data_IF_498877259974
#
_entry.id   IF_498877259974
#
_cell.length_a   1.000
_cell.length_b   1.000
_cell.length_c   1.000
_cell.angle_alpha   90.00
_cell.angle_beta   90.00
_cell.angle_gamma   90.00
#
_symmetry.space_group_name_H-M   'P 1'
#
loop_
_entity.id
_entity.type
_entity.pdbx_description
1 polymer ?
#
# COMPACT_ATOMS: atom_id res chain seq x y z
N UNK A 1 81.25 -35.11 -24.06
CA UNK A 1 80.34 -35.12 -23.17
C UNK A 1 80.01 -33.83 -22.61
N UNK A 2 78.91 -33.21 -22.72
CA UNK A 2 77.62 -32.71 -21.68
C UNK A 2 78.62 -31.35 -20.73
N UNK A 3 78.24 -30.27 -21.37
CA UNK A 3 77.17 -29.33 -21.84
C UNK A 3 77.54 -27.93 -21.61
N UNK A 4 76.52 -27.31 -22.25
CA UNK A 4 76.11 -25.80 -21.53
C UNK A 4 74.92 -25.18 -22.34
N UNK A 5 73.60 -25.02 -22.33
CA UNK A 5 72.85 -24.17 -23.11
C UNK A 5 72.73 -22.61 -22.64
N UNK A 6 72.59 -21.52 -22.93
CA UNK A 6 72.54 -20.31 -22.77
C UNK A 6 71.26 -20.18 -24.01
N UNK A 7 70.42 -19.79 -23.28
CA UNK A 7 68.99 -18.85 -24.06
C UNK A 7 69.11 -17.69 -24.10
N UNK A 8 69.50 -17.07 -25.20
CA UNK A 8 69.80 -16.19 -25.44
C UNK A 8 68.28 -14.91 -25.45
N UNK A 9 68.22 -13.53 -24.34
CA UNK A 9 66.89 -13.10 -24.98
C UNK A 9 67.14 -11.79 -25.67
N UNK A 10 66.89 -11.97 -26.73
CA UNK A 10 66.90 -10.63 -28.25
C UNK A 10 65.76 -9.69 -27.42
N UNK A 11 66.48 -8.53 -27.44
CA UNK A 11 65.69 -7.15 -27.12
C UNK A 11 64.99 -6.94 -28.85
N UNK A 12 64.10 -6.08 -29.29
CA UNK A 12 63.89 -5.45 -29.97
C UNK A 12 62.57 -4.27 -29.46
N UNK A 13 62.55 -2.98 -29.80
CA UNK A 13 61.91 -2.24 -29.46
C UNK A 13 62.07 -1.38 -30.49
N UNK A 14 60.88 -1.24 -31.79
CA UNK A 14 60.51 -0.13 -32.11
C UNK A 14 58.99 0.32 -32.01
N UNK A 15 58.92 1.79 -31.98
CA UNK A 15 57.79 2.70 -31.82
C UNK A 15 56.79 2.42 -33.25
N UNK A 16 55.80 2.94 -33.19
CA UNK A 16 54.19 3.67 -34.26
C UNK A 16 53.14 3.71 -32.71
N UNK A 17 52.43 5.02 -32.76
CA UNK A 17 52.05 6.06 -33.73
C UNK A 17 50.37 5.41 -34.03
N UNK A 18 49.69 6.85 -33.14
CA UNK A 18 48.34 6.80 -33.82
C UNK A 18 47.09 5.75 -33.42
N UNK A 19 46.26 6.96 -32.30
CA UNK A 19 45.05 7.45 -32.35
C UNK A 19 43.79 6.20 -32.89
N UNK A 20 42.74 5.80 -31.86
CA UNK A 20 41.08 5.29 -32.07
C UNK A 20 40.43 5.72 -31.37
N UNK A 21 40.08 6.47 -30.39
CA UNK A 21 38.97 6.61 -29.77
C UNK A 21 37.88 5.42 -30.22
N UNK A 22 37.77 4.40 -29.27
CA UNK A 22 36.80 3.61 -29.62
C UNK A 22 35.94 4.00 -27.94
N UNK A 23 35.09 5.19 -27.51
CA UNK A 23 34.23 5.58 -27.01
C UNK A 23 33.70 4.24 -26.69
N UNK A 24 33.33 3.05 -26.16
CA UNK A 24 32.19 2.42 -26.04
C UNK A 24 31.83 2.85 -25.48
N UNK A 25 30.25 3.62 -25.61
CA UNK A 25 29.66 4.13 -24.35
C UNK A 25 28.57 2.92 -23.83
N UNK A 26 29.20 2.46 -22.99
CA UNK A 26 28.33 1.30 -22.36
C UNK A 26 26.74 2.23 -21.67
N UNK A 27 25.96 1.47 -22.20
CA UNK A 27 24.64 1.95 -22.16
C UNK A 27 24.58 2.15 -20.10
N UNK A 28 24.83 3.10 -19.64
CA UNK A 28 24.36 3.34 -18.35
C UNK A 28 23.63 2.35 -17.64
N UNK A 29 22.98 1.65 -16.94
CA UNK A 29 22.44 0.92 -16.22
C UNK A 29 21.62 1.71 -15.71
N UNK A 30 20.79 2.36 -15.95
CA UNK A 30 19.41 2.82 -15.59
C UNK A 30 19.15 2.42 -14.42
N UNK A 31 19.32 2.94 -13.40
CA UNK A 31 19.54 3.00 -11.72
C UNK A 31 17.68 2.76 -11.57
N UNK A 32 17.21 1.34 -11.86
CA UNK A 32 15.83 1.46 -11.58
C UNK A 32 15.89 1.53 -10.27
N UNK A 33 14.99 2.74 -10.00
CA UNK A 33 14.53 3.36 -8.73
C UNK A 33 13.65 2.09 -8.13
N UNK A 34 14.06 1.63 -7.39
CA UNK A 34 13.45 0.77 -6.53
C UNK A 34 12.32 1.25 -6.20
N UNK A 35 10.78 1.08 -6.69
CA UNK A 35 9.52 1.27 -6.38
C UNK A 35 9.44 1.65 -4.69
N UNK A 36 8.35 2.35 -4.37
CA UNK A 36 8.18 1.84 -2.69
C UNK A 36 8.04 0.44 -2.37
N UNK A 37 8.71 0.50 -0.78
CA UNK A 37 8.62 -0.87 -0.50
C UNK A 37 7.40 -1.03 0.47
N UNK A 38 7.13 -2.57 0.69
CA UNK A 38 5.70 -2.83 0.94
C UNK A 38 6.45 -3.16 2.62
N UNK A 39 5.57 -2.04 3.44
CA UNK A 39 6.17 -2.00 4.82
C UNK A 39 5.71 -3.08 6.28
N UNK A 40 4.06 -3.02 5.19
CA UNK A 40 3.35 -4.22 6.38
C UNK A 40 2.19 -4.45 5.62
N UNK A 41 1.39 -5.63 5.58
CA UNK A 41 0.53 -6.34 5.53
C UNK A 41 -0.64 -6.57 6.33
N UNK A 42 -1.81 -5.83 6.32
CA UNK A 42 -3.18 -5.69 7.22
C UNK A 42 -4.55 -6.60 6.42
N UNK A 43 -5.05 -6.56 8.07
CA UNK A 43 -6.37 -6.74 7.85
C UNK A 43 -6.91 -5.82 9.02
N UNK A 44 -8.24 -5.40 7.63
CA UNK A 44 -9.14 -4.57 8.42
C UNK A 44 -10.35 -4.82 8.87
N UNK A 45 -11.20 -4.34 10.10
CA UNK A 45 -12.42 -4.70 10.28
C UNK A 45 -13.47 -3.42 10.29
N UNK A 46 -14.48 -2.58 9.42
CA UNK A 46 -14.79 -1.62 9.69
C UNK A 46 -16.30 -1.50 9.93
N UNK A 47 -16.94 -1.30 10.88
CA UNK A 47 -17.89 -1.09 11.03
C UNK A 47 -18.54 0.94 9.98
N UNK A 48 -19.75 0.22 8.93
CA UNK A 48 -20.27 1.52 8.32
C UNK A 48 -21.40 1.76 8.53
N UNK A 49 -22.06 3.19 8.69
CA UNK A 49 -23.12 3.88 9.06
C UNK A 49 -23.38 4.91 7.76
N UNK A 50 -24.56 4.31 6.44
CA UNK A 50 -24.63 4.90 5.51
C UNK A 50 -25.61 5.80 6.08
N UNK A 51 -25.36 7.20 5.79
CA UNK A 51 -26.98 8.17 5.95
C UNK A 51 -26.82 8.90 4.27
N UNK A 52 -28.26 9.09 3.39
CA UNK A 52 -29.27 8.39 3.45
C UNK A 52 -28.49 6.63 2.92
N UNK A 53 -29.27 6.04 3.43
CA UNK A 53 -29.03 4.27 3.05
C UNK A 53 -28.79 3.91 1.49
N UNK A 54 -27.81 3.17 1.06
CA UNK A 54 -27.72 2.58 -0.29
C UNK A 54 -28.96 1.47 -0.60
N UNK A 55 -29.99 2.23 -2.10
CA UNK A 55 -30.47 1.17 -2.65
C UNK A 55 -30.20 0.22 -3.79
N UNK A 56 -30.72 -0.77 -4.02
CA UNK A 56 -30.32 -1.23 -5.59
C UNK A 56 -30.41 -0.64 -6.86
N UNK A 57 -31.91 -0.37 -6.99
CA UNK A 57 -32.44 0.83 -7.92
C UNK A 57 -32.45 1.94 -8.07
N UNK A 58 -32.31 2.92 -7.09
CA UNK A 58 -32.01 4.31 -6.62
C UNK A 58 -30.94 4.54 -6.32
N UNK A 59 -30.38 5.35 -7.53
CA UNK A 59 -29.26 6.46 -7.58
C UNK A 59 -29.27 7.19 -6.12
N UNK A 60 -28.17 7.51 -5.08
CA UNK A 60 -28.22 8.34 -4.58
C UNK A 60 -26.92 8.67 -3.48
N UNK A 61 -26.38 9.88 -2.68
CA UNK A 61 -25.52 10.00 -2.84
C UNK A 61 -25.22 10.65 -0.88
N UNK A 62 -24.38 10.19 -0.58
CA UNK A 62 -24.71 10.67 1.07
C UNK A 62 -23.27 10.12 2.15
N UNK A 63 -23.64 10.20 3.46
CA UNK A 63 -22.24 10.28 4.01
C UNK A 63 -22.18 8.97 4.63
N UNK A 64 -20.90 8.17 4.36
CA UNK A 64 -20.46 6.66 5.27
C UNK A 64 -19.81 7.16 6.78
N UNK A 65 -20.11 6.91 7.41
CA UNK A 65 -19.00 6.85 8.61
C UNK A 65 -19.12 5.74 9.82
N UNK A 66 -17.53 5.24 10.38
CA UNK A 66 -17.05 3.97 11.59
C UNK A 66 -17.86 4.91 12.89
N UNK A 67 -18.11 6.46 13.14
CA UNK A 67 -17.77 6.90 14.49
C UNK A 67 -16.90 7.16 14.93
N UNK A 68 -15.44 6.73 14.30
CA UNK A 68 -14.19 6.98 15.06
C UNK A 68 -13.43 5.56 14.80
N UNK A 69 -12.24 5.24 15.68
CA UNK A 69 -11.76 4.02 15.40
C UNK A 69 -12.21 3.15 15.84
N UNK A 70 -13.50 2.60 15.50
CA UNK A 70 -14.75 1.78 16.12
C UNK A 70 -14.20 0.34 15.75
N UNK A 71 -13.35 0.05 14.30
CA UNK A 71 -12.97 -1.12 13.89
C UNK A 71 -11.75 -1.67 14.15
N UNK A 72 -11.40 -2.61 13.57
CA UNK A 72 -9.76 -3.72 14.36
C UNK A 72 -9.10 -3.21 13.01
N UNK A 73 -7.87 -3.52 13.51
CA UNK A 73 -6.60 -3.42 12.38
C UNK A 73 -5.57 -3.82 12.90
N UNK A 74 -5.40 -5.50 11.97
CA UNK A 74 -4.06 -6.18 12.37
C UNK A 74 -3.32 -5.88 11.43
N UNK A 75 -2.02 -5.97 11.26
CA UNK A 75 -0.98 -5.73 10.50
C UNK A 75 0.46 -6.77 10.77
N UNK A 76 0.82 -7.07 10.10
CA UNK A 76 2.16 -8.02 9.68
C UNK A 76 3.23 -6.99 9.03
N UNK A 77 4.50 -6.70 9.95
CA UNK A 77 5.28 -6.12 9.46
C UNK A 77 5.92 -4.94 9.79
N UNK A 78 6.00 -3.62 9.43
CA UNK A 78 6.62 -2.83 10.10
C UNK A 78 5.72 -1.42 9.58
N UNK A 79 5.43 -1.09 10.63
CA UNK A 79 4.99 0.85 10.29
C UNK A 79 5.95 1.71 10.66
N UNK A 80 6.28 2.85 10.03
CA UNK A 80 6.93 4.02 10.89
C UNK A 80 8.73 3.38 10.42
N UNK A 81 8.75 2.07 10.26
CA UNK A 81 10.30 1.61 10.79
C UNK A 81 10.08 0.48 11.71
N UNK A 82 8.50 0.79 12.80
CA UNK A 82 8.47 0.10 13.87
C UNK A 82 7.82 -1.20 13.57
N UNK A 83 8.47 -2.25 14.43
CA UNK A 83 7.17 -3.62 14.53
C UNK A 83 6.05 -3.53 14.80
N UNK A 84 4.72 -4.20 14.21
CA UNK A 84 3.91 -3.72 14.75
C UNK A 84 3.22 -5.20 15.69
N UNK A 85 3.06 -5.05 16.81
CA UNK A 85 3.07 -5.56 18.02
C UNK A 85 1.49 -6.59 18.31
N UNK A 86 0.74 -5.80 17.74
CA UNK A 86 -1.07 -6.34 18.00
C UNK A 86 -1.67 -5.91 17.30
N UNK A 87 -3.21 -5.81 17.66
CA UNK A 87 -4.30 -5.30 17.16
C UNK A 87 -4.09 -3.99 17.25
N UNK A 88 -4.38 -3.25 16.12
CA UNK A 88 -4.76 -1.91 16.67
C UNK A 88 -6.53 -0.92 16.39
N UNK A 89 -6.80 -0.09 15.84
CA UNK A 89 -8.37 0.48 15.79
C UNK A 89 -8.07 1.01 14.20
N UNK A 90 -9.17 1.74 13.88
CA UNK A 90 -9.47 2.23 12.20
C UNK A 90 -10.58 2.69 12.50
N UNK A 91 -10.94 4.21 11.71
CA UNK A 91 -12.12 4.31 11.39
C UNK A 91 -12.19 5.37 9.99
N UNK A 92 -13.14 5.40 9.86
CA UNK A 92 -13.61 6.06 8.66
C UNK A 92 -14.65 7.35 8.59
N UNK A 93 -14.87 8.12 7.94
CA UNK A 93 -15.38 8.95 7.91
C UNK A 93 -15.14 9.82 6.37
N UNK A 94 -16.46 9.24 5.30
CA UNK A 94 -16.28 10.18 4.05
C UNK A 94 -17.95 10.20 3.52
N UNK A 95 -17.89 10.62 2.03
CA UNK A 95 -18.79 10.46 1.42
C UNK A 95 -19.39 9.02 0.24
N UNK A 96 -20.46 9.25 -0.15
CA UNK A 96 -20.54 8.29 -1.59
C UNK A 96 -21.51 8.46 -2.51
N UNK A 97 -21.45 8.02 -3.48
CA UNK A 97 -22.45 8.00 -4.64
C UNK A 97 -22.66 7.25 -5.42
N UNK A 98 -23.93 6.46 -5.96
CA UNK A 98 -24.23 5.54 -6.54
C UNK A 98 -25.38 4.68 -5.95
N UNK A 99 -25.37 3.15 -6.48
CA UNK A 99 -26.39 2.41 -5.84
C UNK A 99 -25.76 1.15 -4.45
N UNK A 100 -26.25 -0.04 -4.78
CA UNK A 100 -25.86 -0.87 -4.10
C UNK A 100 -24.71 -1.70 -4.65
N UNK A 101 -24.99 -1.47 -6.08
CA UNK A 101 -24.51 -2.61 -6.87
C UNK A 101 -23.06 -1.91 -7.71
N UNK A 102 -23.25 -0.61 -7.90
CA UNK A 102 -22.31 0.32 -8.17
C UNK A 102 -22.32 1.91 -7.22
N UNK A 103 -21.54 1.83 -6.32
CA UNK A 103 -21.31 3.08 -5.82
C UNK A 103 -19.95 3.72 -5.67
N UNK A 104 -19.44 4.87 -5.40
CA UNK A 104 -17.93 5.16 -5.19
C UNK A 104 -17.95 5.91 -3.65
N UNK A 105 -17.05 6.31 -3.29
CA UNK A 105 -16.77 7.14 -2.27
C UNK A 105 -15.23 7.45 -1.92
N UNK A 106 -15.24 8.76 -0.93
CA UNK A 106 -14.03 9.24 -0.63
C UNK A 106 -14.06 9.59 0.79
N UNK A 107 -12.84 9.91 1.43
CA UNK A 107 -13.30 10.52 2.83
C UNK A 107 -11.50 10.81 3.27
N UNK A 108 -11.56 10.44 4.46
CA UNK A 108 -10.58 10.85 5.57
C UNK A 108 -10.60 8.95 6.54
N UNK A 109 -9.65 8.67 6.65
CA UNK A 109 -9.67 7.74 7.66
C UNK A 109 -8.42 7.64 8.71
N UNK A 110 -8.50 7.20 10.17
CA UNK A 110 -7.50 7.14 11.31
C UNK A 110 -7.37 5.88 11.58
N UNK A 111 -6.03 5.72 12.26
CA UNK A 111 -5.85 4.24 12.72
C UNK A 111 -4.70 4.82 13.95
N UNK A 112 -4.87 3.82 14.92
CA UNK A 112 -3.92 3.47 15.77
C UNK A 112 -3.40 1.96 16.01
N UNK A 113 -2.28 2.21 15.95
CA UNK A 113 -1.56 0.55 16.21
C UNK A 113 -0.36 0.42 17.16
N UNK A 114 -0.36 -0.50 18.01
CA UNK A 114 0.44 -1.05 19.03
C UNK A 114 1.83 -1.09 17.91
N UNK A 115 3.06 -1.04 18.48
CA UNK A 115 4.12 -1.10 17.74
C UNK A 115 5.68 -1.36 19.28
N UNK A 116 6.52 -1.75 18.64
CA UNK A 116 7.84 -1.61 19.58
C UNK A 116 8.81 -1.20 18.76
N UNK A 117 9.48 0.17 19.68
CA UNK A 117 10.17 1.09 19.67
C UNK A 117 11.19 0.13 20.14
N UNK A 118 11.72 -0.49 19.19
CA UNK A 118 13.36 -1.13 21.09
C UNK A 118 13.46 -1.76 22.15
N UNK A 119 11.83 -2.60 22.16
CA UNK A 119 12.11 -2.98 23.60
C UNK A 119 10.87 -2.05 24.05
N UNK A 120 10.44 -0.81 24.09
CA UNK A 120 9.57 -0.18 24.33
C UNK A 120 8.23 -0.26 23.51
N UNK A 121 7.28 -0.79 24.37
CA UNK A 121 5.54 -0.73 23.55
C UNK A 121 5.45 1.02 23.35
N UNK A 122 4.69 1.27 22.29
CA UNK A 122 4.22 2.51 21.93
C UNK A 122 2.90 2.19 21.03
N UNK A 123 2.27 3.03 21.07
CA UNK A 123 0.95 3.35 20.12
C UNK A 123 1.00 4.71 19.01
N UNK A 124 1.49 4.06 17.70
CA UNK A 124 1.04 5.08 16.59
C UNK A 124 -0.11 5.35 16.12
N UNK A 125 -0.32 6.85 15.80
CA UNK A 125 -1.43 6.72 14.94
C UNK A 125 -1.40 7.92 14.08
N UNK A 126 -2.23 7.79 12.82
CA UNK A 126 -1.95 7.83 11.72
C UNK A 126 -3.54 8.77 11.37
N UNK A 127 -3.55 9.70 10.15
CA UNK A 127 -4.75 10.20 9.50
C UNK A 127 -4.32 10.27 8.08
N UNK A 128 -5.35 10.17 7.45
CA UNK A 128 -5.06 10.25 5.69
C UNK A 128 -6.21 10.31 4.96
N UNK A 129 -6.25 10.18 3.81
CA UNK A 129 -7.44 10.55 2.56
C UNK A 129 -7.64 9.45 2.22
N UNK A 130 -8.36 8.96 1.54
CA UNK A 130 -9.02 7.85 0.59
C UNK A 130 -10.33 8.40 -0.86
N UNK A 131 -9.66 7.11 -1.31
CA UNK A 131 -10.80 7.11 -2.63
C UNK A 131 -11.25 5.34 -2.68
N UNK A 132 -12.55 5.27 -2.95
CA UNK A 132 -13.27 4.41 -3.54
C UNK A 132 -13.63 4.30 -4.49
N UNK A 133 -13.42 3.94 -5.71
CA UNK A 133 -13.58 4.42 -6.94
C UNK A 133 -15.14 3.05 -7.59
N UNK A 134 -14.76 2.03 -6.55
CA UNK A 134 -15.98 1.24 -6.65
C UNK A 134 -16.61 0.28 -5.66
N UNK A 135 -17.36 1.21 -5.46
CA UNK A 135 -18.38 0.38 -3.95
C UNK A 135 -19.39 -0.46 -4.89
N UNK A 136 -19.09 -1.57 -4.11
CA UNK A 136 -19.98 -2.74 -4.62
C UNK A 136 -19.89 -3.59 -3.75
N UNK A 137 -20.15 -5.03 -3.99
CA UNK A 137 -20.03 -6.25 -2.94
C UNK A 137 -18.04 -6.15 -3.02
N UNK A 138 -17.64 -5.76 -3.83
CA UNK A 138 -16.18 -5.57 -3.88
C UNK A 138 -15.56 -4.28 -4.01
N UNK A 139 -14.63 -3.65 -3.20
CA UNK A 139 -14.19 -2.48 -3.20
C UNK A 139 -12.73 -1.96 -3.35
N UNK A 140 -12.09 -1.57 -4.28
CA UNK A 140 -10.62 -1.16 -4.15
C UNK A 140 -10.80 0.18 -3.91
N UNK A 141 -9.79 -0.22 -2.55
CA UNK A 141 -9.43 0.87 -1.46
C UNK A 141 -7.65 1.43 -1.65
N UNK A 142 -7.99 2.79 -2.49
CA UNK A 142 -6.40 3.51 -1.85
C UNK A 142 -6.79 5.12 -1.26
N UNK A 143 -5.25 5.20 -0.67
CA UNK A 143 -5.16 5.30 0.65
C UNK A 143 -4.06 6.64 1.00
N UNK A 144 -3.72 7.65 1.34
CA UNK A 144 -2.47 8.06 1.57
C UNK A 144 -2.59 8.42 2.94
N UNK A 145 -1.57 8.48 3.84
CA UNK A 145 -1.21 9.40 4.99
C UNK A 145 0.18 9.97 4.83
N UNK A 146 0.58 10.18 5.93
CA UNK A 146 1.44 11.45 6.17
C UNK A 146 2.96 10.53 5.56
N UNK A 147 3.46 9.45 5.97
CA UNK A 147 4.50 8.68 5.92
C UNK A 147 4.52 7.12 4.66
N UNK A 148 2.96 7.67 4.19
CA UNK A 148 3.01 6.52 3.26
C UNK A 148 1.70 6.47 2.01
N UNK A 149 1.23 5.32 1.56
CA UNK A 149 -0.01 4.73 0.93
C UNK A 149 -0.26 3.50 1.35
N UNK A 150 -1.27 3.48 1.27
CA UNK A 150 -2.68 2.47 1.33
C UNK A 150 -3.27 1.75 0.26
N UNK A 151 -3.38 0.46 -0.05
CA UNK A 151 -3.91 0.20 -1.18
C UNK A 151 -4.76 -1.46 -1.25
N UNK A 152 -5.59 -1.75 -0.90
CA UNK A 152 -6.34 -3.15 -0.45
C UNK A 152 -7.62 -3.66 -1.06
N UNK A 153 -8.56 -4.38 -0.78
CA UNK A 153 -9.61 -4.66 -1.08
C UNK A 153 -10.30 -4.87 -0.42
N UNK A 154 -11.86 -4.61 -0.51
CA UNK A 154 -12.48 -4.83 0.68
C UNK A 154 -14.00 -5.99 0.44
N UNK A 155 -14.75 -6.07 0.95
CA UNK A 155 -16.41 -6.74 0.78
C UNK A 155 -17.15 -5.80 1.74
N UNK A 156 -18.36 -5.55 1.26
CA UNK A 156 -19.35 -4.55 1.78
C UNK A 156 -20.42 -5.83 2.49
N UNK A 157 -20.14 -6.23 3.47
CA UNK A 157 -21.07 -7.34 4.34
C UNK A 157 -22.07 -6.39 5.01
N UNK A 158 -23.63 -6.32 4.79
CA UNK A 158 -24.50 -5.88 5.22
C UNK A 158 -24.81 -5.91 6.72
N UNK A 159 -25.23 -5.28 7.30
CA UNK A 159 -25.89 -5.41 8.92
C UNK A 159 -27.04 -4.94 8.51
N UNK A 160 -27.45 -3.81 8.85
CA UNK A 160 -29.22 -3.49 8.10
C UNK A 160 -29.32 -2.99 6.89
N UNK A 161 -30.17 -3.49 6.72
CA UNK A 161 -31.15 -3.17 5.22
C UNK A 161 -29.96 -3.94 4.39
N UNK A 162 -30.80 -4.72 3.41
CA UNK A 162 -30.51 -5.67 1.84
C UNK A 162 -30.09 -5.12 0.43
N UNK A 163 -30.53 -4.00 0.52
CA UNK A 163 -29.98 -3.19 -0.76
C UNK A 163 -31.47 -3.33 -1.87
N UNK A 164 -32.26 -4.56 -1.70
CA UNK A 164 -33.46 -5.08 -2.32
C UNK A 164 -34.58 -4.54 -2.20
N UNK A 165 -35.10 -4.57 -1.03
CA UNK A 165 -36.05 -4.38 -0.29
C UNK A 165 -36.42 -3.45 1.09
N UNK A 166 -35.31 -2.97 1.51
CA UNK A 166 -34.86 -2.03 2.25
C UNK A 166 -33.06 -1.25 2.13
N UNK A 167 -33.00 0.52 2.26
CA UNK A 167 -32.14 0.69 2.18
C UNK A 167 -30.36 -0.08 3.08
N UNK A 168 -29.57 -0.18 2.49
CA UNK A 168 -28.11 -0.46 3.08
C UNK A 168 -27.80 0.45 4.08
N UNK A 169 -28.26 0.95 5.48
CA UNK A 169 -27.91 1.92 6.52
C UNK A 169 -26.72 1.47 7.23
N UNK A 170 -26.38 0.26 7.50
CA UNK A 170 -25.26 -0.15 8.61
C UNK A 170 -24.31 -1.09 7.24
N UNK A 171 -23.07 -1.52 7.34
CA UNK A 171 -22.28 -2.40 6.56
C UNK A 171 -21.15 -2.61 7.41
N UNK A 172 -20.54 -4.10 7.29
CA UNK A 172 -19.06 -4.19 7.93
C UNK A 172 -18.24 -3.98 6.72
N UNK A 173 -17.22 -3.29 6.66
CA UNK A 173 -15.98 -3.56 5.91
C UNK A 173 -14.58 -4.17 5.83
N UNK A 174 -14.85 -5.87 5.91
CA UNK A 174 -13.52 -6.45 6.01
C UNK A 174 -13.08 -6.45 4.98
N UNK A 175 -11.67 -6.04 4.76
CA UNK A 175 -10.42 -5.80 4.29
C UNK A 175 -9.46 -6.84 5.17
N UNK A 176 -8.88 -7.26 3.20
CA UNK A 176 -7.39 -8.04 3.70
C UNK A 176 -6.43 -8.23 2.41
N UNK A 177 -4.98 -8.39 2.87
CA UNK A 177 -4.02 -8.18 2.16
C UNK A 177 -3.52 -6.69 1.70
N UNK A 178 -4.36 -5.74 2.97
CA UNK A 178 -3.84 -4.13 2.84
C UNK A 178 -2.47 -4.01 2.87
N UNK A 179 -2.10 -3.46 1.86
CA UNK A 179 -0.66 -3.43 1.38
C UNK A 179 -0.16 -1.41 1.91
N UNK A 180 0.08 -1.80 3.16
CA UNK A 180 1.21 -0.35 3.51
C UNK A 180 2.62 -0.25 3.08
N UNK A 181 2.69 0.47 1.76
CA UNK A 181 3.76 1.14 1.53
C UNK A 181 4.89 2.65 1.94
N UNK A 182 6.22 2.74 2.51
CA UNK A 182 6.92 3.85 2.94
C UNK A 182 7.94 3.62 2.08
#
# INVERSE_FOLDING_TARGET
MSAIHPSTKRRGVVVALSAGLLAATLPGAASATAGPAVAAICSASIPLHLSPGLSLLTQNSGTNQSFGETGTLGCAGKVDGLRVTGTGTIGFRGNYAGTCSAASGGGTWSFSLPVDDNGTARVIHHSGTYNAPNVGLAITFNGQFETGKLSGLGLVVPGTGNCLTQPLSTATLPMVGVQLTQ
#
